data_IF_349166257547
#
_entry.id   IF_349166257547
#
_cell.length_a   1.000
_cell.length_b   1.000
_cell.length_c   1.000
_cell.angle_alpha   90.00
_cell.angle_beta   90.00
_cell.angle_gamma   90.00
#
_symmetry.space_group_name_H-M   'P 1'
#
loop_
_entity.id
_entity.type
_entity.pdbx_description
1 polymer ?
#
# COMPACT_ATOMS: atom_id res chain seq x y z
N UNK A 1 -24.52 20.31 2.63
CA UNK A 1 -24.35 20.98 1.08
C UNK A 1 -24.00 19.95 0.55
N UNK A 2 -24.83 19.92 -0.70
CA UNK A 2 -24.43 19.23 -1.75
C UNK A 2 -23.69 19.88 -2.60
N UNK A 3 -22.96 18.22 -3.23
CA UNK A 3 -22.00 19.01 -4.32
C UNK A 3 -22.71 19.10 -5.38
N UNK A 4 -22.44 20.27 -5.99
CA UNK A 4 -22.83 21.02 -7.50
C UNK A 4 -22.27 20.41 -8.51
N UNK A 5 -22.88 19.99 -9.48
CA UNK A 5 -22.24 19.85 -11.04
C UNK A 5 -21.01 20.11 -11.42
N UNK A 6 -20.79 21.46 -11.25
CA UNK A 6 -19.40 21.79 -11.72
C UNK A 6 -18.52 21.56 -10.76
N UNK A 7 -18.50 21.08 -9.24
CA UNK A 7 -17.48 20.77 -8.05
C UNK A 7 -17.25 19.80 -8.65
N UNK A 8 -18.26 18.30 -8.73
CA UNK A 8 -18.15 17.32 -9.35
C UNK A 8 -17.15 17.13 -10.92
N UNK A 9 -17.57 18.15 -11.76
CA UNK A 9 -16.55 18.37 -12.78
C UNK A 9 -15.43 18.24 -12.74
N UNK A 10 -14.90 19.75 -11.65
CA UNK A 10 -13.63 19.82 -11.19
C UNK A 10 -12.90 18.67 -10.60
N UNK A 11 -14.27 17.75 -10.01
CA UNK A 11 -13.47 16.59 -9.33
C UNK A 11 -12.71 15.21 -10.21
N UNK A 12 -13.67 15.15 -10.82
CA UNK A 12 -13.21 14.15 -12.16
C UNK A 12 -12.01 14.57 -13.13
N UNK A 13 -12.23 16.07 -13.46
CA UNK A 13 -10.89 16.09 -13.96
C UNK A 13 -9.79 16.25 -13.16
N UNK A 14 -9.63 16.45 -11.97
CA UNK A 14 -8.55 16.46 -10.86
C UNK A 14 -8.17 14.48 -10.64
N UNK A 15 -9.46 13.71 -10.68
CA UNK A 15 -8.87 12.34 -10.74
C UNK A 15 -9.07 11.79 -11.33
N UNK A 16 -8.85 12.25 -12.95
CA UNK A 16 -7.94 11.81 -14.11
C UNK A 16 -6.89 11.90 -13.77
N UNK A 17 -6.45 13.15 -13.97
CA UNK A 17 -4.81 13.55 -13.48
C UNK A 17 -4.45 12.86 -12.68
N UNK A 18 -4.83 12.53 -11.56
CA UNK A 18 -4.89 11.24 -10.07
C UNK A 18 -4.32 10.26 -10.59
N UNK A 19 -5.68 9.81 -11.18
CA UNK A 19 -5.67 8.11 -11.90
C UNK A 19 -4.43 8.04 -13.26
N UNK A 20 -3.91 9.02 -13.39
CA UNK A 20 -2.91 8.89 -14.76
C UNK A 20 -1.31 8.90 -14.04
N UNK A 21 -1.20 9.23 -12.77
CA UNK A 21 0.14 9.42 -12.43
C UNK A 21 0.45 7.88 -11.90
N UNK A 22 1.62 7.67 -12.43
CA UNK A 22 2.52 6.31 -12.29
C UNK A 22 1.90 5.82 -13.12
N UNK A 23 0.86 5.97 -14.02
CA UNK A 23 -0.12 5.06 -15.57
C UNK A 23 0.09 5.19 -16.84
N UNK A 24 1.09 6.13 -16.94
CA UNK A 24 1.22 6.83 -18.36
C UNK A 24 2.10 5.86 -19.00
N UNK A 25 1.24 5.59 -20.30
CA UNK A 25 1.59 4.76 -21.43
C UNK A 25 1.43 3.41 -20.89
N UNK A 26 0.50 2.99 -20.16
CA UNK A 26 -0.65 1.97 -19.94
C UNK A 26 -1.04 1.76 -21.15
N UNK A 27 -1.28 0.12 -21.58
CA UNK A 27 -2.89 0.16 -22.76
C UNK A 27 -3.73 0.16 -22.13
N UNK A 28 -4.36 0.23 -21.30
CA UNK A 28 -5.99 0.99 -20.32
C UNK A 28 -5.65 2.28 -20.46
N UNK A 29 -4.82 3.34 -19.86
CA UNK A 29 -4.46 4.86 -20.26
C UNK A 29 -4.69 5.14 -21.41
N UNK A 30 -3.70 4.48 -22.58
CA UNK A 30 -3.29 4.97 -23.89
C UNK A 30 -5.33 4.62 -24.80
N UNK A 31 -6.30 3.50 -24.21
CA UNK A 31 -6.84 3.58 -24.71
C UNK A 31 -7.94 4.38 -24.29
N UNK A 32 -8.24 4.95 -23.70
CA UNK A 32 -8.71 5.98 -22.86
C UNK A 32 -8.34 7.00 -23.43
N UNK A 33 -7.32 7.40 -23.75
CA UNK A 33 -7.14 8.78 -24.12
C UNK A 33 -7.80 8.73 -25.74
N UNK A 34 -8.16 8.03 -25.88
CA UNK A 34 -8.53 8.47 -27.50
C UNK A 34 -9.57 9.17 -27.27
N UNK A 35 -10.65 8.71 -26.61
CA UNK A 35 -12.28 9.15 -26.65
C UNK A 35 -12.14 10.09 -25.18
N UNK A 36 -11.14 10.98 -24.51
CA UNK A 36 -10.96 10.84 -23.17
C UNK A 36 -12.13 12.19 -22.74
N UNK A 37 -12.38 13.33 -23.20
CA UNK A 37 -13.47 14.20 -23.20
C UNK A 37 -14.74 13.43 -23.33
N UNK A 38 -14.87 12.51 -24.19
CA UNK A 38 -16.48 11.85 -24.32
C UNK A 38 -16.58 11.20 -23.11
N UNK A 39 -15.35 10.13 -22.49
CA UNK A 39 -15.52 9.37 -21.77
C UNK A 39 -15.60 10.33 -20.55
N UNK A 40 -15.10 11.54 -20.16
CA UNK A 40 -14.74 12.12 -19.15
C UNK A 40 -15.98 12.99 -18.79
N UNK A 41 -16.83 13.31 -19.89
CA UNK A 41 -18.42 14.14 -20.05
C UNK A 41 -19.61 12.73 -19.38
N UNK A 42 -19.33 11.32 -20.02
CA UNK A 42 -19.81 10.83 -19.61
C UNK A 42 -19.93 10.00 -18.04
N UNK A 43 -18.78 10.14 -17.63
CA UNK A 43 -18.96 9.92 -16.08
C UNK A 43 -19.36 11.04 -15.51
N UNK A 44 -18.61 12.30 -15.66
CA UNK A 44 -19.55 13.28 -14.64
C UNK A 44 -20.60 13.50 -14.83
N UNK A 45 -21.74 13.09 -15.68
CA UNK A 45 -23.08 13.23 -16.33
C UNK A 45 -23.63 11.67 -15.21
N UNK A 46 -22.85 10.70 -15.15
CA UNK A 46 -23.69 9.58 -14.20
C UNK A 46 -23.09 9.44 -13.09
N UNK A 47 -22.43 10.20 -12.53
CA UNK A 47 -22.18 10.36 -11.35
C UNK A 47 -23.13 12.25 -10.72
N UNK A 48 -23.29 13.02 -11.60
CA UNK A 48 -24.56 14.28 -10.86
C UNK A 48 -25.65 13.72 -11.46
N UNK A 49 -25.87 12.42 -12.02
CA UNK A 49 -27.38 11.69 -11.61
C UNK A 49 -27.10 10.84 -11.01
N UNK A 50 -26.73 10.27 -10.15
CA UNK A 50 -26.17 8.84 -9.42
C UNK A 50 -26.39 8.25 -10.36
N UNK A 51 -25.84 7.61 -11.29
CA UNK A 51 -26.06 6.38 -12.25
C UNK A 51 -25.26 5.19 -12.65
N UNK A 52 -23.98 5.85 -12.09
CA UNK A 52 -22.47 5.48 -12.62
C UNK A 52 -22.56 3.74 -12.25
N UNK A 53 -22.35 3.30 -12.50
CA UNK A 53 -21.92 1.75 -12.62
C UNK A 53 -20.57 1.17 -12.59
N UNK A 54 -19.98 0.39 -11.57
CA UNK A 54 -18.68 0.47 -11.69
C UNK A 54 -18.64 -0.70 -13.49
N UNK A 55 -17.03 -0.98 -13.55
CA UNK A 55 -17.07 -2.03 -14.84
C UNK A 55 -16.82 -3.17 -14.49
N UNK A 56 -16.42 -4.27 -15.28
CA UNK A 56 -16.06 -5.22 -14.53
C UNK A 56 -14.58 -5.10 -14.54
N UNK A 57 -14.17 -5.63 -13.05
CA UNK A 57 -12.75 -5.90 -13.17
C UNK A 57 -11.84 -7.17 -13.35
N UNK A 58 -10.37 -6.80 -14.02
CA UNK A 58 -9.68 -8.00 -14.74
C UNK A 58 -9.16 -8.72 -13.26
N UNK A 59 -9.39 -9.71 -13.05
CA UNK A 59 -8.93 -10.54 -12.05
C UNK A 59 -7.27 -11.46 -12.47
N UNK A 60 -6.47 -11.69 -12.20
CA UNK A 60 -5.17 -12.49 -11.89
C UNK A 60 -4.77 -12.65 -11.04
N UNK A 61 -3.73 -13.49 -11.00
CA UNK A 61 -2.89 -14.15 -9.92
C UNK A 61 -1.40 -13.29 -10.10
N UNK A 62 -0.73 -12.72 -8.92
CA UNK A 62 0.41 -12.52 -8.75
C UNK A 62 1.47 -13.27 -8.02
N UNK A 63 2.25 -13.72 -8.44
CA UNK A 63 3.41 -14.43 -7.65
C UNK A 63 4.66 -14.20 -6.57
N UNK A 64 4.83 -12.65 -6.71
CA UNK A 64 5.83 -11.93 -6.40
C UNK A 64 5.33 -10.87 -5.44
N UNK A 65 5.24 -10.31 -4.01
CA UNK A 65 6.35 -11.42 -3.44
C UNK A 65 5.98 -12.85 -3.02
N UNK A 66 4.74 -12.78 -3.00
CA UNK A 66 3.71 -13.98 -2.32
C UNK A 66 2.24 -14.49 -3.58
N UNK A 67 1.85 -15.64 -3.72
CA UNK A 67 0.74 -15.49 -4.53
C UNK A 67 -0.28 -15.14 -3.98
N UNK A 68 -1.09 -13.97 -4.90
CA UNK A 68 -2.07 -13.22 -4.46
C UNK A 68 -3.38 -12.90 -5.52
N UNK A 69 -4.62 -13.52 -5.31
CA UNK A 69 -5.31 -12.60 -6.28
C UNK A 69 -5.58 -11.15 -6.06
N UNK A 70 -5.87 -10.60 -7.47
CA UNK A 70 -5.57 -9.13 -7.61
C UNK A 70 -6.98 -8.79 -8.52
N UNK A 71 -7.54 -7.69 -8.14
CA UNK A 71 -8.50 -7.02 -8.97
C UNK A 71 -8.18 -6.08 -9.78
N UNK A 72 -8.04 -5.54 -10.93
CA UNK A 72 -7.38 -4.57 -11.27
C UNK A 72 -8.79 -3.93 -12.17
N UNK A 73 -9.20 -2.82 -11.51
CA UNK A 73 -10.87 -1.81 -11.77
C UNK A 73 -9.77 -1.45 -13.29
N UNK A 74 -10.94 -0.92 -14.05
CA UNK A 74 -10.71 -0.14 -15.75
C UNK A 74 -10.29 1.20 -15.41
N UNK A 75 -9.85 1.95 -16.41
CA UNK A 75 -9.12 3.05 -15.78
C UNK A 75 -10.55 3.89 -15.62
N UNK A 76 -11.68 3.99 -16.52
CA UNK A 76 -12.80 4.85 -15.98
C UNK A 76 -13.11 4.40 -14.40
N UNK A 77 -12.96 3.02 -13.93
CA UNK A 77 -13.36 2.94 -12.32
C UNK A 77 -12.41 3.68 -11.05
N UNK A 78 -11.16 3.88 -11.65
CA UNK A 78 -9.75 4.31 -11.12
C UNK A 78 -10.17 5.86 -10.87
N UNK A 79 -11.12 6.66 -11.92
CA UNK A 79 -10.69 7.91 -11.72
C UNK A 79 -12.31 8.10 -10.88
N UNK A 80 -13.00 7.46 -11.00
CA UNK A 80 -14.18 7.74 -9.70
C UNK A 80 -13.72 7.15 -8.59
N UNK A 81 -13.17 6.40 -8.65
CA UNK A 81 -12.38 6.20 -7.01
C UNK A 81 -11.44 7.38 -6.66
N UNK A 82 -10.74 7.94 -7.38
CA UNK A 82 -9.87 9.05 -7.08
C UNK A 82 -10.91 10.08 -6.78
N UNK A 83 -11.75 10.42 -7.47
CA UNK A 83 -12.89 11.36 -7.05
C UNK A 83 -13.13 10.79 -5.57
N UNK A 84 -14.01 10.03 -5.26
CA UNK A 84 -14.06 9.53 -3.75
C UNK A 84 -13.05 9.77 -2.49
N UNK A 85 -11.90 9.47 -3.06
CA UNK A 85 -10.61 8.76 -2.54
C UNK A 85 -9.93 10.70 -2.12
N UNK A 86 -10.00 11.47 -3.44
CA UNK A 86 -9.82 12.61 -2.77
C UNK A 86 -10.93 13.27 -1.91
N UNK A 87 -11.44 13.62 -1.84
CA UNK A 87 -12.88 13.98 -0.61
C UNK A 87 -12.10 13.22 0.57
N UNK A 88 -12.48 12.15 0.48
CA UNK A 88 -12.29 11.05 2.34
C UNK A 88 -10.54 11.42 2.46
N UNK A 89 -9.43 11.08 1.80
CA UNK A 89 -8.40 10.47 2.05
C UNK A 89 -7.59 11.63 3.11
N UNK A 90 -7.65 13.09 2.87
CA UNK A 90 -7.44 14.43 3.41
C UNK A 90 -7.49 14.77 4.59
N UNK A 91 -9.42 13.89 5.15
CA UNK A 91 -10.33 13.83 5.89
C UNK A 91 -9.44 12.76 6.84
N UNK A 92 -9.66 11.60 6.46
CA UNK A 92 -9.05 10.40 7.31
C UNK A 92 -7.42 10.69 7.82
N UNK A 93 -6.79 11.45 6.93
CA UNK A 93 -5.33 11.51 7.81
C UNK A 93 -5.29 12.36 8.86
N UNK A 94 -5.96 13.21 9.06
CA UNK A 94 -6.70 14.23 10.10
C UNK A 94 -6.71 13.19 11.22
N UNK A 95 -7.59 11.99 10.92
CA UNK A 95 -7.61 11.04 11.83
C UNK A 95 -6.77 9.75 12.07
N UNK A 96 -5.99 9.49 11.53
CA UNK A 96 -5.05 8.38 11.24
C UNK A 96 -3.89 8.75 12.71
N UNK A 97 -3.85 7.55 13.69
CA UNK A 97 -2.38 7.52 13.98
C UNK A 97 -0.73 7.86 13.44
N UNK A 98 -0.09 8.90 14.03
CA UNK A 98 1.06 8.62 13.29
C UNK A 98 1.99 7.10 12.67
N UNK A 99 1.78 6.17 13.59
CA UNK A 99 1.94 4.94 13.50
C UNK A 99 1.64 3.79 12.43
N UNK A 100 0.91 4.55 11.44
CA UNK A 100 0.25 3.50 10.60
C UNK A 100 0.69 3.87 9.33
N UNK A 101 1.33 3.05 8.74
CA UNK A 101 2.30 3.13 7.75
C UNK A 101 2.13 3.03 6.66
N UNK A 102 1.18 1.76 5.57
CA UNK A 102 0.93 1.69 4.73
C UNK A 102 0.02 2.41 3.86
N UNK A 103 0.40 2.90 2.88
CA UNK A 103 -0.76 3.41 1.27
C UNK A 103 -1.17 4.91 2.04
N UNK A 104 0.03 5.42 2.57
CA UNK A 104 -0.25 6.84 2.97
C UNK A 104 0.51 7.79 2.19
N UNK A 105 0.50 8.91 2.06
CA UNK A 105 1.52 10.19 1.34
C UNK A 105 2.87 10.13 2.18
N UNK A 106 3.18 9.92 1.89
CA UNK A 106 5.06 10.29 2.67
C UNK A 106 5.20 9.19 3.67
N UNK A 107 4.37 8.20 4.14
CA UNK A 107 5.14 6.72 4.82
C UNK A 107 5.02 6.19 3.79
N UNK A 108 5.27 4.60 3.84
CA UNK A 108 5.24 3.44 3.01
C UNK A 108 6.06 2.16 4.35
N UNK A 109 7.14 1.24 3.56
CA UNK A 109 7.52 0.85 3.81
C UNK A 109 8.91 1.24 4.70
N UNK A 110 9.78 1.73 3.92
CA UNK A 110 11.29 2.43 4.71
C UNK A 110 10.36 3.52 5.78
N UNK A 111 9.90 4.35 5.88
CA UNK A 111 9.21 5.27 7.01
C UNK A 111 8.61 3.99 8.37
N UNK A 112 7.76 2.85 7.36
CA UNK A 112 7.51 2.06 8.86
C UNK A 112 9.03 1.38 8.99
N UNK A 113 9.72 0.96 8.34
CA UNK A 113 11.25 0.22 8.94
C UNK A 113 11.29 1.58 10.40
N UNK A 114 12.08 2.79 9.60
CA UNK A 114 12.40 3.66 10.74
C UNK A 114 11.59 4.18 12.15
N UNK A 115 10.66 3.81 11.86
CA UNK A 115 9.66 4.17 12.78
C UNK A 115 9.64 3.23 14.19
N UNK A 116 9.88 1.42 13.51
CA UNK A 116 9.48 0.89 14.33
C UNK A 116 11.28 0.57 14.89
N UNK A 117 12.12 1.29 14.35
CA UNK A 117 13.73 1.30 15.00
C UNK A 117 13.85 2.43 15.90
N UNK A 118 12.59 3.41 15.77
CA UNK A 118 12.61 4.68 16.73
C UNK A 118 12.16 4.36 17.85
N UNK A 119 10.85 3.44 18.13
CA UNK A 119 10.16 2.55 19.09
C UNK A 119 10.80 1.89 19.44
N UNK A 120 12.03 1.12 19.04
CA UNK A 120 12.55 -0.15 19.49
C UNK A 120 13.56 0.60 20.10
N UNK A 121 14.64 1.82 20.21
CA UNK A 121 15.48 2.73 20.37
C UNK A 121 14.89 3.86 21.60
N UNK A 122 13.73 3.95 21.66
CA UNK A 122 13.04 4.39 22.57
C UNK A 122 12.20 3.76 23.70
N UNK A 123 12.10 2.39 23.67
CA UNK A 123 11.40 1.76 24.30
C UNK A 123 12.33 1.31 25.35
N UNK A 124 14.16 1.01 24.57
CA UNK A 124 15.24 0.33 25.64
C UNK A 124 16.08 1.40 25.90
N UNK A 125 15.95 2.60 26.11
CA UNK A 125 16.76 3.52 25.94
C UNK A 125 17.97 3.70 25.63
N UNK A 126 17.59 3.41 24.30
CA UNK A 126 19.02 3.42 23.34
C UNK A 126 19.65 1.99 23.42
N UNK A 127 19.02 0.82 24.21
CA UNK A 127 19.34 -0.80 23.71
C UNK A 127 20.29 -0.84 25.24
N UNK A 128 19.77 0.43 26.21
CA UNK A 128 20.34 -0.17 27.73
C UNK A 128 19.08 -1.09 28.86
N UNK A 129 17.84 -0.58 28.20
CA UNK A 129 17.02 -1.35 29.01
C UNK A 129 16.18 -2.72 28.24
N UNK A 130 16.22 -3.61 28.86
CA UNK A 130 15.51 -4.61 28.57
C UNK A 130 14.30 -4.28 28.17
N UNK A 131 13.82 -4.67 26.68
CA UNK A 131 12.44 -4.50 26.21
C UNK A 131 12.17 -5.91 25.86
N UNK A 132 10.74 -6.08 25.76
CA UNK A 132 10.25 -7.56 24.33
C UNK A 132 8.96 -7.09 23.16
N UNK A 133 9.17 -7.36 21.99
CA UNK A 133 8.21 -7.09 21.04
C UNK A 133 7.30 -8.63 21.09
N UNK A 134 6.01 -8.04 20.85
CA UNK A 134 5.27 -8.57 20.37
C UNK A 134 5.01 -8.19 19.17
N UNK A 135 4.80 -9.29 17.89
CA UNK A 135 4.45 -8.99 16.79
C UNK A 135 3.17 -9.76 16.54
N UNK A 136 2.57 -9.61 15.67
CA UNK A 136 1.10 -10.29 14.89
C UNK A 136 0.20 -10.19 14.12
N UNK A 137 -0.58 -10.69 13.72
CA UNK A 137 -0.91 -10.51 11.69
C UNK A 137 -2.12 -10.79 11.99
N UNK A 138 -2.76 -10.08 11.17
CA UNK A 138 -4.04 -10.69 10.70
C UNK A 138 -4.70 -11.40 9.60
N UNK A 139 -5.30 -12.10 9.92
CA UNK A 139 -5.83 -13.42 9.13
C UNK A 139 -6.66 -13.58 8.08
N UNK A 140 -6.10 -13.55 6.40
CA UNK A 140 -6.87 -13.44 5.77
C UNK A 140 -7.71 -11.57 5.19
N UNK A 141 -6.98 -10.57 6.02
CA UNK A 141 -7.27 -9.59 6.44
C UNK A 141 -8.45 -8.85 5.42
N UNK A 142 -8.02 -8.71 4.32
CA UNK A 142 -8.86 -8.43 2.84
C UNK A 142 -10.31 -8.63 2.67
N UNK A 143 -9.71 -10.20 2.72
CA UNK A 143 -11.07 -11.32 2.80
C UNK A 143 -12.13 -11.29 3.56
N UNK A 144 -11.15 -10.53 4.60
CA UNK A 144 -12.73 -10.83 6.28
C UNK A 144 -12.94 -9.66 6.39
N UNK A 145 -12.81 -8.49 5.93
CA UNK A 145 -13.29 -7.01 6.00
C UNK A 145 -14.96 -7.14 5.77
N UNK A 146 -15.59 -6.71 6.74
CA UNK A 146 -17.17 -6.65 6.80
C UNK A 146 -17.53 -5.21 5.91
N UNK A 147 -18.00 -5.27 4.85
CA UNK A 147 -18.04 -4.07 4.07
C UNK A 147 -19.43 -2.98 4.50
N UNK A 148 -20.49 -3.62 5.31
CA UNK A 148 -21.46 -2.54 6.02
C UNK A 148 -20.59 -1.85 6.94
N UNK A 149 -19.76 -2.67 7.78
CA UNK A 149 -19.10 -1.67 9.10
C UNK A 149 -18.07 -0.94 8.55
N UNK A 150 -17.45 -1.39 7.89
CA UNK A 150 -16.53 -0.20 7.19
C UNK A 150 -17.07 1.34 6.81
N UNK A 151 -18.62 1.07 5.70
CA UNK A 151 -19.32 2.39 5.45
C UNK A 151 -19.79 2.70 6.56
N UNK A 152 -20.35 2.58 7.82
CA UNK A 152 -20.98 2.62 8.87
C UNK A 152 -19.84 3.56 9.14
N UNK A 153 -18.39 3.32 9.79
CA UNK A 153 -17.67 3.41 10.27
C UNK A 153 -17.14 4.79 9.58
N UNK A 154 -17.13 5.06 8.29
CA UNK A 154 -16.97 6.08 6.97
C UNK A 154 -17.84 7.30 7.63
N UNK A 155 -19.38 7.06 7.34
CA UNK A 155 -20.28 7.37 7.41
C UNK A 155 -20.07 8.24 8.73
N UNK A 156 -20.13 7.58 9.51
CA UNK A 156 -19.72 7.94 11.45
C UNK A 156 -19.09 9.10 11.77
N UNK A 157 -17.99 8.57 11.33
CA UNK A 157 -16.62 9.64 11.37
C UNK A 157 -16.80 10.99 10.60
N UNK A 158 -17.14 11.03 9.45
CA UNK A 158 -17.97 12.09 8.28
C UNK A 158 -18.87 13.13 9.57
N UNK A 159 -19.92 12.12 9.77
CA UNK A 159 -21.26 13.23 10.52
C UNK A 159 -20.52 13.61 11.91
N UNK A 160 -19.64 12.93 12.31
CA UNK A 160 -19.26 13.49 14.35
C UNK A 160 -18.11 14.26 13.72
N UNK A 161 -17.68 14.79 12.43
CA UNK A 161 -16.68 15.70 12.38
C UNK A 161 -16.83 16.59 11.03
N UNK A 162 -17.58 16.68 10.12
CA UNK A 162 -18.12 17.66 9.21
C UNK A 162 -18.16 18.92 9.25
N UNK A 163 -18.24 19.18 10.70
CA UNK A 163 -18.56 20.76 11.11
C UNK A 163 -16.75 21.04 11.54
N UNK A 164 -15.92 20.45 11.72
CA UNK A 164 -14.89 20.60 11.65
C UNK A 164 -13.77 21.53 10.67
N UNK A 165 -12.81 22.38 11.42
CA UNK A 165 -12.12 23.22 9.90
C UNK A 165 -11.07 21.69 9.49
N UNK A 166 -10.95 21.95 8.48
CA UNK A 166 -9.54 20.97 8.25
C UNK A 166 -8.39 22.18 8.14
N UNK A 167 -6.97 21.53 7.79
CA UNK A 167 -5.84 21.84 7.88
C UNK A 167 -5.57 23.69 7.45
N UNK A 168 -6.54 23.78 6.08
CA UNK A 168 -6.20 24.99 5.37
C UNK A 168 -7.30 26.07 5.91
N UNK A 169 -8.11 25.80 6.95
CA UNK A 169 -9.32 25.75 7.75
C UNK A 169 -10.60 26.43 6.91
N UNK A 170 -10.84 25.60 6.20
CA UNK A 170 -12.47 25.35 5.54
C UNK A 170 -12.73 24.60 6.40
N UNK A 171 -14.42 24.41 6.51
CA UNK A 171 -15.41 23.43 7.14
C UNK A 171 -15.18 22.23 5.94
N UNK A 172 -14.86 20.92 6.62
CA UNK A 172 -15.54 19.05 5.56
C UNK A 172 -16.35 18.99 4.96
N UNK A 173 -17.46 20.09 5.58
CA UNK A 173 -18.94 19.99 5.48
C UNK A 173 -18.42 21.22 4.21
N UNK A 174 -17.89 21.65 3.52
CA UNK A 174 -17.77 22.83 2.11
C UNK A 174 -16.81 22.22 1.33
N UNK A 175 -16.16 20.60 1.49
CA UNK A 175 -15.50 19.70 0.14
C UNK A 175 -16.08 18.19 0.74
N UNK A 176 -17.20 17.75 1.46
CA UNK A 176 -17.58 16.58 1.58
C UNK A 176 -18.83 16.43 1.85
N UNK A 177 -19.98 15.82 0.62
CA UNK A 177 -20.97 16.08 0.67
C UNK A 177 -21.37 14.32 0.92
N UNK A 178 -22.06 14.34 2.44
CA UNK A 178 -22.18 12.62 2.87
C UNK A 178 -23.01 12.03 2.45
N UNK A 179 -23.68 12.41 1.43
CA UNK A 179 -24.52 11.44 0.58
C UNK A 179 -24.22 11.11 -0.71
N UNK A 180 -23.53 11.88 -1.43
CA UNK A 180 -22.50 11.30 -2.78
C UNK A 180 -21.66 10.08 -2.18
N UNK A 181 -20.67 10.37 -1.08
CA UNK A 181 -19.70 9.76 -0.63
C UNK A 181 -20.26 8.34 0.11
N UNK A 182 -21.66 8.45 0.47
CA UNK A 182 -22.25 7.14 0.57
C UNK A 182 -22.68 6.52 -0.57
N UNK A 183 -23.03 7.00 -1.37
CA UNK A 183 -23.90 6.18 -2.75
C UNK A 183 -22.95 5.66 -3.62
N UNK A 184 -21.44 6.63 -3.60
CA UNK A 184 -19.83 6.22 -4.28
C UNK A 184 -19.68 5.14 -3.71
N UNK A 185 -19.49 4.86 -2.20
CA UNK A 185 -19.47 3.48 -1.64
C UNK A 185 -19.65 2.70 -1.69
N UNK A 186 -20.97 2.76 -1.74
CA UNK A 186 -22.43 1.32 -1.84
C UNK A 186 -22.07 1.03 -4.02
N UNK A 187 -21.78 2.28 -4.61
CA UNK A 187 -21.97 1.26 -6.19
C UNK A 187 -19.97 0.43 -5.72
N UNK A 188 -19.13 0.75 -5.16
CA UNK A 188 -17.96 -0.21 -5.09
C UNK A 188 -18.27 -1.20 -4.01
N UNK A 189 -18.32 -0.67 -2.74
CA UNK A 189 -18.71 -2.23 -1.87
C UNK A 189 -19.95 -3.01 -1.99
N UNK A 190 -21.30 -2.69 -2.49
CA UNK A 190 -22.03 -3.72 -2.62
C UNK A 190 -22.10 -4.69 -3.72
N UNK A 191 -20.85 -4.34 -4.55
CA UNK A 191 -20.62 -5.25 -5.94
C UNK A 191 -20.05 -6.14 -5.53
N UNK A 192 -19.90 -7.43 -5.87
CA UNK A 192 -19.06 -8.51 -5.77
C UNK A 192 -18.15 -8.79 -7.16
N UNK A 193 -17.44 -7.94 -7.36
CA UNK A 193 -16.01 -8.45 -8.58
C UNK A 193 -15.76 -9.70 -9.09
N UNK A 194 -15.72 -10.51 -7.83
CA UNK A 194 -15.56 -11.74 -8.01
C UNK A 194 -16.31 -12.64 -8.90
N UNK A 195 -17.77 -11.66 -9.06
CA UNK A 195 -18.86 -12.65 -9.75
C UNK A 195 -19.00 -12.48 -11.40
N UNK A 196 -18.47 -11.25 -11.49
CA UNK A 196 -18.60 -10.95 -12.89
C UNK A 196 -16.74 -10.64 -13.32
N UNK A 197 -15.81 -11.23 -13.27
CA UNK A 197 -14.62 -10.25 -13.29
C UNK A 197 -14.03 -10.87 -14.58
N UNK A 198 -13.09 -10.00 -15.45
CA UNK A 198 -12.36 -10.46 -16.52
C UNK A 198 -11.18 -11.44 -15.70
N UNK A 199 -11.05 -12.74 -16.55
CA UNK A 199 -10.26 -13.35 -16.36
C UNK A 199 -8.34 -13.15 -17.20
N UNK A 200 -7.98 -12.27 -16.53
CA UNK A 200 -6.62 -12.56 -17.09
C UNK A 200 -5.28 -13.63 -16.72
N UNK A 201 -5.07 -14.21 -17.62
CA UNK A 201 -3.60 -15.69 -17.09
C UNK A 201 -4.81 -16.98 -17.20
N UNK A 202 -3.96 -17.87 -16.63
CA UNK A 202 -4.57 -19.32 -16.46
C UNK A 202 -5.38 -19.40 -15.02
N UNK A 203 -6.13 -20.36 -15.11
CA UNK A 203 -7.17 -20.76 -14.18
C UNK A 203 -6.32 -21.25 -13.20
N UNK A 204 -5.51 -22.40 -13.67
CA UNK A 204 -4.23 -22.92 -13.10
C UNK A 204 -3.98 -21.88 -12.07
N UNK A 205 -3.49 -20.90 -12.10
CA UNK A 205 -2.91 -19.66 -11.22
C UNK A 205 -3.21 -19.70 -9.82
N UNK A 206 -4.81 -20.18 -9.79
CA UNK A 206 -5.59 -20.26 -8.60
C UNK A 206 -4.89 -21.54 -7.51
N UNK A 207 -4.28 -22.39 -8.34
CA UNK A 207 -3.65 -23.59 -7.89
C UNK A 207 -2.98 -23.09 -6.12
N UNK A 208 -3.23 -24.12 -5.01
CA UNK A 208 -2.15 -23.18 -4.13
C UNK A 208 -2.94 -22.46 -3.28
N UNK A 209 -3.44 -21.34 -4.11
CA UNK A 209 -4.12 -20.12 -3.45
C UNK A 209 -4.99 -20.33 -2.34
N UNK A 210 -5.15 -19.79 -0.86
CA UNK A 210 -5.76 -21.22 0.14
C UNK A 210 -7.21 -19.75 -0.38
N UNK A 211 -8.01 -20.36 0.35
CA UNK A 211 -9.54 -20.19 0.54
C UNK A 211 -9.35 -18.66 1.15
N UNK A 212 -8.85 -18.58 2.36
CA UNK A 212 -9.59 -17.15 2.95
C UNK A 212 -8.60 -16.01 1.78
N UNK A 213 -7.66 -16.43 1.44
CA UNK A 213 -7.49 -15.34 0.49
C UNK A 213 -7.78 -15.09 -1.07
N UNK A 214 -8.85 -15.31 -1.07
CA UNK A 214 -9.43 -15.57 -2.43
C UNK A 214 -11.07 -14.88 -1.95
N UNK A 215 -11.48 -14.06 -3.05
CA UNK A 215 -12.67 -13.38 -3.57
C UNK A 215 -13.87 -13.73 -3.32
N UNK A 216 -13.55 -14.89 -4.42
CA UNK A 216 -15.19 -15.70 -4.61
C UNK A 216 -14.88 -16.43 -3.27
N UNK A 217 -14.44 -16.69 -2.38
CA UNK A 217 -14.37 -17.37 -1.30
C UNK A 217 -14.96 -16.54 0.02
N UNK A 218 -14.81 -15.10 -0.25
CA UNK A 218 -15.34 -14.38 1.17
C UNK A 218 -17.18 -14.53 1.47
N UNK A 219 -17.31 -14.63 2.36
CA UNK A 219 -18.72 -14.85 3.05
C UNK A 219 -19.35 -13.42 2.01
N UNK A 220 -20.40 -13.91 1.92
CA UNK A 220 -21.55 -12.56 1.71
C UNK A 220 -21.30 -10.68 2.27
N UNK A 221 -20.91 -10.05 1.96
CA UNK A 221 -20.98 -8.74 2.61
C UNK A 221 -19.83 -8.70 3.36
N UNK A 222 -19.07 -9.65 3.04
CA UNK A 222 -17.36 -9.34 3.43
C UNK A 222 -16.47 -9.56 2.12
N UNK A 223 -15.38 -8.96 1.94
CA UNK A 223 -13.82 -8.87 1.32
C UNK A 223 -14.40 -7.82 0.43
N UNK A 224 -12.99 -6.78 0.41
CA UNK A 224 -12.47 -5.97 -0.68
C UNK A 224 -11.57 -6.50 -1.30
N UNK A 225 -11.06 -6.11 -2.53
CA UNK A 225 -10.71 -6.21 -3.53
C UNK A 225 -9.08 -5.61 -3.15
N UNK A 226 -8.08 -6.45 -3.52
CA UNK A 226 -6.72 -5.70 -3.28
C UNK A 226 -6.23 -5.74 -4.79
N UNK A 227 -6.07 -4.00 -4.78
CA UNK A 227 -5.79 -3.51 -6.42
C UNK A 227 -6.01 -1.88 -6.37
N UNK A 228 -7.21 -1.50 -5.46
CA UNK A 228 -7.77 -0.74 -6.01
C UNK A 228 -7.25 0.44 -4.27
N UNK A 229 -7.68 1.95 -5.16
CA UNK A 229 -7.01 2.95 -4.18
C UNK A 229 -8.38 2.85 -3.06
N UNK A 230 -9.39 2.87 -3.44
CA UNK A 230 -10.31 2.72 -2.20
C UNK A 230 -10.40 1.91 -1.34
N UNK A 231 -9.80 0.87 -1.51
CA UNK A 231 -10.09 -0.35 -0.64
C UNK A 231 -8.36 -0.11 0.35
N UNK A 232 -7.86 0.81 0.00
CA UNK A 232 -6.26 1.13 0.74
C UNK A 232 -6.86 1.83 1.93
N UNK A 233 -7.34 3.02 1.22
CA UNK A 233 -7.95 4.11 2.53
C UNK A 233 -9.27 3.36 3.14
N UNK A 234 -9.96 2.46 2.99
CA UNK A 234 -10.87 1.80 3.54
C UNK A 234 -10.33 0.91 4.69
N UNK A 235 -9.49 0.14 3.92
CA UNK A 235 -8.70 -0.82 5.21
C UNK A 235 -7.74 0.06 6.20
N UNK A 236 -7.36 1.20 6.20
CA UNK A 236 -6.79 1.92 7.03
C UNK A 236 -7.68 2.74 7.82
N UNK A 237 -9.05 3.22 7.77
CA UNK A 237 -10.33 3.81 8.22
C UNK A 237 -10.42 2.62 9.15
N UNK A 238 -10.79 1.01 8.57
CA UNK A 238 -10.96 0.68 9.67
C UNK A 238 -10.28 0.15 10.58
N UNK A 239 -9.34 0.05 10.23
CA UNK A 239 -7.93 -0.38 11.10
C UNK A 239 -7.73 0.91 12.24
N UNK A 240 -7.99 1.75 11.83
CA UNK A 240 -7.96 3.14 13.00
C UNK A 240 -8.78 3.18 13.92
N UNK A 241 -9.74 1.79 14.05
CA UNK A 241 -10.57 1.86 15.54
C UNK A 241 -10.07 1.42 16.36
N UNK A 242 -9.14 0.50 16.13
CA UNK A 242 -8.54 -0.45 16.38
C UNK A 242 -7.31 0.25 16.88
N UNK A 243 -6.15 1.05 16.04
CA UNK A 243 -5.60 2.18 16.46
C UNK A 243 -5.55 3.44 17.42
N UNK A 244 -7.12 3.87 17.49
CA UNK A 244 -7.26 4.81 18.52
C UNK A 244 -7.45 3.98 19.90
N UNK A 245 -7.88 2.85 19.74
CA UNK A 245 -8.35 2.00 20.98
C UNK A 245 -6.65 1.39 21.40
N UNK A 246 -5.77 0.76 20.79
CA UNK A 246 -4.41 0.56 21.31
C UNK A 246 -4.12 1.83 21.81
N UNK A 247 -4.11 3.34 21.12
CA UNK A 247 -3.47 4.23 22.12
C UNK A 247 -4.44 4.84 22.56
N UNK A 248 -5.83 4.95 23.04
CA UNK A 248 -6.28 6.04 24.12
C UNK A 248 -6.68 5.12 24.75
N UNK A 249 -6.88 3.69 24.85
CA UNK A 249 -7.56 2.50 25.83
C UNK A 249 -6.37 2.07 26.86
N UNK A 250 -5.63 1.25 25.86
CA UNK A 250 -5.12 0.28 26.21
C UNK A 250 -3.15 1.17 26.65
N UNK A 251 -3.18 2.31 26.09
CA UNK A 251 -2.10 3.39 26.56
C UNK A 251 -0.83 2.84 25.58
N UNK A 252 -0.89 1.84 24.78
CA UNK A 252 0.01 1.63 23.63
C UNK A 252 1.42 2.07 23.29
N UNK A 253 2.44 3.11 24.32
CA UNK A 253 2.95 3.88 23.78
C UNK A 253 3.69 3.29 22.47
N UNK A 254 4.14 2.04 22.46
CA UNK A 254 5.05 1.65 21.23
C UNK A 254 4.25 0.77 20.34
N UNK A 255 3.39 1.00 19.62
CA UNK A 255 2.26 0.55 18.61
C UNK A 255 2.89 1.41 17.47
N UNK A 256 2.62 0.07 16.36
CA UNK A 256 2.36 0.40 15.04
C UNK A 256 1.93 -0.38 14.08
N UNK A 257 1.50 0.01 12.84
CA UNK A 257 1.66 -1.08 12.05
C UNK A 257 1.77 -0.85 10.25
N UNK A 258 1.64 -1.96 9.17
CA UNK A 258 1.62 -2.02 8.27
C UNK A 258 0.43 -3.07 7.74
N UNK A 259 -0.84 -2.40 7.10
CA UNK A 259 -1.98 -3.00 7.07
C UNK A 259 -1.96 -4.18 8.09
N UNK A 260 -1.57 -5.26 8.17
CA UNK A 260 -1.82 -6.71 8.86
C UNK A 260 -0.39 -7.38 9.64
N UNK A 261 0.30 -6.52 9.00
CA UNK A 261 1.44 -6.55 10.50
C UNK A 261 1.46 -5.58 11.36
N UNK A 262 1.23 -6.16 12.57
CA UNK A 262 1.34 -5.30 13.86
C UNK A 262 2.44 -5.28 14.79
N UNK A 263 2.82 -4.91 15.34
CA UNK A 263 3.75 -4.86 16.39
C UNK A 263 3.76 -3.72 18.35
N UNK A 264 4.11 -4.16 18.87
CA UNK A 264 3.74 -3.65 20.40
C UNK A 264 5.07 -3.88 21.22
N UNK A 265 5.33 -3.05 21.70
CA UNK A 265 6.74 -3.01 22.26
C UNK A 265 6.75 -2.66 24.25
N UNK A 266 6.76 -3.69 24.74
CA UNK A 266 6.53 -3.29 26.41
C UNK A 266 7.95 -3.84 27.10
N UNK A 267 8.26 -3.38 28.46
CA UNK A 267 9.36 -3.78 29.44
C UNK A 267 9.15 -4.97 29.85
N UNK A 268 8.03 -5.64 29.81
CA UNK A 268 7.58 -6.32 30.79
C UNK A 268 7.13 -7.36 29.62
N UNK A 269 7.45 -8.75 29.71
CA UNK A 269 7.05 -9.81 29.08
C UNK A 269 6.03 -10.35 29.49
N UNK A 270 5.52 -10.23 30.35
CA UNK A 270 4.54 -10.81 31.03
C UNK A 270 3.40 -9.76 30.89
N UNK A 271 3.68 -8.46 30.27
CA UNK A 271 1.93 -7.77 30.54
C UNK A 271 1.90 -8.43 28.54
N UNK A 272 3.33 -8.04 27.66
CA UNK A 272 2.36 -8.74 26.34
C UNK A 272 1.90 -10.10 26.04
N UNK A 273 2.36 -11.02 27.02
CA UNK A 273 1.91 -12.36 26.93
C UNK A 273 0.20 -11.97 27.45
N UNK A 274 -0.07 -11.06 28.75
CA UNK A 274 -1.53 -11.59 29.30
C UNK A 274 -2.24 -10.18 27.88
N UNK A 275 -1.52 -9.24 27.62
CA UNK A 275 -2.52 -8.48 26.38
C UNK A 275 -2.83 -9.23 25.02
N UNK A 276 -2.44 -10.36 25.18
CA UNK A 276 -2.42 -11.19 23.40
C UNK A 276 -3.96 -11.35 23.40
N UNK A 277 -5.12 -12.23 24.33
CA UNK A 277 -6.22 -12.27 24.14
C UNK A 277 -6.83 -11.38 24.64
N UNK A 278 -6.71 -10.06 25.02
CA UNK A 278 -7.25 -8.54 25.01
C UNK A 278 -7.07 -7.87 23.50
N UNK A 279 -5.96 -8.63 22.61
CA UNK A 279 -6.00 -7.98 21.19
C UNK A 279 -6.67 -8.55 20.74
N UNK A 280 -6.51 -9.73 20.65
CA UNK A 280 -7.80 -10.70 20.12
C UNK A 280 -9.24 -10.33 20.04
N UNK A 281 -9.80 -10.19 21.35
CA UNK A 281 -11.13 -10.27 21.25
C UNK A 281 -11.10 -8.93 20.82
N UNK A 282 -10.41 -7.66 21.03
CA UNK A 282 -10.81 -6.21 20.67
C UNK A 282 -10.58 -6.17 19.25
N UNK A 283 -9.77 -6.46 18.37
CA UNK A 283 -10.04 -6.64 16.67
C UNK A 283 -11.40 -7.62 16.36
N UNK A 284 -11.54 -8.78 16.72
CA UNK A 284 -12.69 -9.16 16.47
C UNK A 284 -14.26 -8.67 16.77
N UNK A 285 -14.06 -8.11 18.15
CA UNK A 285 -15.35 -7.38 18.85
C UNK A 285 -15.79 -5.82 17.62
N UNK A 286 -14.20 -5.05 17.65
CA UNK A 286 -14.64 -3.47 17.13
C UNK A 286 -14.51 -3.66 15.40
N UNK A 287 -13.61 -4.84 14.87
CA UNK A 287 -13.59 -4.92 13.53
C UNK A 287 -14.11 -5.84 12.92
N UNK A 288 -14.40 -6.62 13.40
CA UNK A 288 -14.64 -8.38 12.97
C UNK A 288 -13.56 -8.80 12.20
N UNK A 289 -12.39 -8.67 12.90
CA UNK A 289 -11.37 -9.08 11.95
C UNK A 289 -10.27 -10.23 13.36
N UNK A 290 -10.00 -11.49 12.67
CA UNK A 290 -9.90 -12.28 13.39
C UNK A 290 -8.00 -11.91 13.62
N UNK A 291 -7.15 -12.00 14.50
CA UNK A 291 -5.75 -11.99 14.52
C UNK A 291 -5.26 -13.54 14.24
N UNK A 292 -4.25 -13.96 13.49
CA UNK A 292 -3.32 -15.10 13.57
C UNK A 292 -2.98 -15.91 14.52
N UNK A 293 -3.92 -16.91 14.89
CA UNK A 293 -4.13 -17.63 16.39
C UNK A 293 -2.26 -18.05 16.03
N UNK A 294 -1.61 -18.60 14.97
CA UNK A 294 0.16 -19.36 14.70
C UNK A 294 1.08 -18.06 14.55
N UNK A 295 0.35 -17.02 14.42
CA UNK A 295 1.35 -15.66 13.83
C UNK A 295 1.70 -14.73 14.60
N UNK A 296 2.42 -15.23 15.82
CA UNK A 296 2.49 -14.58 17.25
C UNK A 296 4.09 -14.87 17.05
N UNK A 297 4.71 -13.46 17.24
CA UNK A 297 6.52 -13.85 17.21
C UNK A 297 6.78 -12.95 18.62
N UNK A 298 7.16 -13.31 19.29
CA UNK A 298 7.88 -12.54 20.54
C UNK A 298 9.58 -12.63 20.73
N UNK A 299 9.81 -11.63 20.85
CA UNK A 299 11.12 -11.24 20.41
C UNK A 299 11.91 -10.29 21.67
N UNK A 300 13.25 -10.32 21.90
CA UNK A 300 13.42 -9.66 22.79
C UNK A 300 14.17 -8.12 21.94
N UNK A 301 13.66 -7.07 21.82
CA UNK A 301 13.76 -5.20 21.85
C UNK A 301 15.80 -5.14 21.19
N UNK A 302 16.23 -5.75 22.21
CA UNK A 302 17.98 -5.30 21.78
C UNK A 302 18.57 -6.75 20.88
N UNK A 303 17.83 -7.54 20.23
CA UNK A 303 18.39 -8.19 19.19
C UNK A 303 18.11 -7.45 17.69
N UNK A 304 18.55 -8.65 16.67
CA UNK A 304 17.77 -8.07 15.39
C UNK A 304 16.48 -8.68 14.98
N UNK A 305 15.85 -7.67 14.82
CA UNK A 305 14.25 -8.31 14.42
C UNK A 305 13.79 -8.25 13.00
N UNK A 306 12.95 -8.58 12.63
CA UNK A 306 12.52 -8.13 11.52
C UNK A 306 10.97 -7.65 10.91
N UNK A 307 11.30 -6.71 10.41
CA UNK A 307 9.90 -5.79 10.07
C UNK A 307 10.08 -5.30 8.68
N UNK A 308 9.04 -5.15 7.98
CA UNK A 308 8.62 -5.17 6.64
C UNK A 308 9.93 -4.83 5.25
N UNK A 309 10.65 -6.06 5.82
CA UNK A 309 11.42 -6.62 4.48
C UNK A 309 13.32 -5.84 5.07
N UNK A 310 12.79 -5.75 6.07
CA UNK A 310 14.21 -5.42 6.72
C UNK A 310 14.58 -5.96 8.16
N UNK A 311 15.77 -6.37 8.42
CA UNK A 311 15.89 -6.59 9.90
C UNK A 311 16.58 -5.59 10.58
N UNK A 312 16.14 -5.19 11.78
CA UNK A 312 16.90 -3.99 12.75
C UNK A 312 17.06 -4.53 13.95
N UNK A 313 18.26 -3.84 14.46
CA UNK A 313 19.13 -4.35 15.11
C UNK A 313 19.46 -2.99 15.72
N UNK A 314 19.73 -3.35 17.11
CA UNK A 314 20.68 -2.07 17.96
C UNK A 314 21.25 -1.33 17.23
N UNK A 315 22.24 -1.44 16.30
CA UNK A 315 23.16 -0.24 15.82
C UNK A 315 23.28 -0.26 14.32
N UNK A 316 22.15 -1.17 13.41
CA UNK A 316 22.20 -1.70 11.98
C UNK A 316 20.55 -1.72 11.72
N UNK A 317 20.42 -1.40 10.21
CA UNK A 317 19.49 -1.86 9.48
C UNK A 317 20.02 -2.84 8.00
N UNK A 318 19.53 -3.95 7.96
CA UNK A 318 19.82 -4.28 7.06
C UNK A 318 18.85 -4.96 5.93
N UNK A 319 18.45 -5.14 4.74
CA UNK A 319 17.75 -5.44 3.87
C UNK A 319 17.41 -7.32 4.12
N UNK A 320 15.85 -8.09 4.04
CA UNK A 320 16.07 -9.25 4.23
C UNK A 320 17.04 -9.95 3.18
N UNK A 321 17.66 -10.91 3.58
CA UNK A 321 18.63 -11.92 2.94
C UNK A 321 18.05 -12.93 1.25
N UNK A 322 16.42 -12.74 1.50
CA UNK A 322 15.79 -13.12 0.14
C UNK A 322 15.87 -11.68 -0.96
N UNK A 323 15.54 -10.56 -0.36
CA UNK A 323 16.13 -9.05 -1.29
C UNK A 323 17.27 -8.93 -1.21
N UNK A 324 18.43 -9.35 -0.47
CA UNK A 324 19.82 -9.65 -1.16
C UNK A 324 20.29 -10.35 -1.92
N UNK A 325 19.89 -11.68 -2.19
CA UNK A 325 19.53 -12.36 -3.17
C UNK A 325 18.98 -12.60 -4.35
N UNK A 326 17.81 -11.77 -4.29
CA UNK A 326 17.50 -11.55 -5.51
C UNK A 326 17.89 -10.31 -6.50
N UNK A 327 18.93 -9.41 -5.83
CA UNK A 327 19.65 -8.50 -6.66
C UNK A 327 20.78 -8.92 -7.12
N UNK A 328 21.09 -9.81 -6.14
CA UNK A 328 22.55 -10.42 -6.85
C UNK A 328 22.33 -11.10 -7.95
N UNK A 329 21.14 -12.28 -8.01
CA UNK A 329 20.89 -12.78 -9.33
C UNK A 329 20.70 -11.74 -10.40
N UNK A 330 19.91 -10.56 -10.30
CA UNK A 330 19.27 -9.78 -11.35
C UNK A 330 20.71 -8.98 -11.63
N UNK A 331 21.37 -8.49 -10.68
CA UNK A 331 22.58 -8.42 -10.89
C UNK A 331 23.77 -9.23 -12.49
N UNK A 332 23.83 -10.31 -12.06
CA UNK A 332 24.40 -11.10 -12.39
C UNK A 332 23.26 -11.17 -14.28
N UNK A 333 22.19 -11.36 -14.00
CA UNK A 333 21.68 -11.85 -15.32
C UNK A 333 21.67 -10.20 -16.45
N UNK A 334 21.47 -9.07 -15.16
CA UNK A 334 21.98 -7.78 -16.32
C UNK A 334 23.29 -7.47 -16.80
N UNK A 335 24.16 -8.06 -16.16
CA UNK A 335 25.65 -7.92 -16.68
C UNK A 335 25.75 -8.96 -17.98
N UNK A 336 25.27 -10.19 -17.77
CA UNK A 336 25.26 -10.90 -18.97
C UNK A 336 24.28 -10.77 -20.27
N UNK A 337 23.14 -9.71 -19.99
CA UNK A 337 22.51 -9.37 -20.97
C UNK A 337 23.38 -7.86 -21.30
N UNK A 338 24.06 -6.85 -20.47
CA UNK A 338 24.52 -6.25 -21.20
C UNK A 338 26.16 -6.61 -22.34
N UNK A 339 26.30 -7.59 -22.07
CA UNK A 339 27.83 -8.20 -22.32
C UNK A 339 27.40 -8.67 -23.84
N UNK A 340 25.85 -9.36 -23.62
CA UNK A 340 26.35 -10.36 -25.22
C UNK A 340 24.66 -9.62 -25.68
N UNK A 341 23.60 -8.82 -24.94
CA UNK A 341 22.29 -8.51 -25.90
C UNK A 341 22.25 -6.56 -25.98
N UNK A 342 22.90 -5.69 -24.99
CA UNK A 342 22.77 -4.73 -25.06
C UNK A 342 22.94 -3.70 -26.66
N UNK A 343 21.73 -3.75 -27.77
CA UNK A 343 22.00 -3.36 -29.19
C UNK A 343 21.21 -2.55 -29.42
N UNK A 344 20.75 -1.81 -28.17
CA UNK A 344 19.09 -0.87 -28.68
C UNK A 344 19.23 0.17 -27.42
N UNK A 345 18.81 1.36 -27.66
CA UNK A 345 18.70 2.22 -26.44
C UNK A 345 17.26 1.63 -25.44
N UNK A 346 16.32 1.12 -26.31
CA UNK A 346 15.68 0.41 -24.84
C UNK A 346 15.88 -0.70 -24.53
N UNK A 347 16.56 -1.47 -24.81
CA UNK A 347 17.48 -2.59 -23.94
C UNK A 347 18.22 -1.88 -23.07
N UNK A 348 18.94 -0.94 -22.79
CA UNK A 348 19.80 -0.35 -22.01
C UNK A 348 18.75 0.75 -21.17
N UNK A 349 17.59 1.47 -21.61
CA UNK A 349 16.59 1.69 -20.48
C UNK A 349 15.56 0.82 -19.31
N UNK A 350 15.67 -0.63 -20.30
CA UNK A 350 14.93 -1.50 -19.57
C UNK A 350 16.28 -2.31 -18.46
N UNK A 351 17.13 -2.08 -18.74
CA UNK A 351 18.37 -2.50 -17.85
C UNK A 351 18.11 -1.51 -16.60
N UNK A 352 18.64 -0.41 -17.13
CA UNK A 352 18.92 0.98 -16.18
C UNK A 352 17.37 0.97 -15.52
N UNK A 353 16.20 0.60 -15.61
CA UNK A 353 15.22 0.88 -15.01
C UNK A 353 15.20 -0.27 -13.67
N UNK A 354 15.78 -1.32 -14.23
CA UNK A 354 15.76 -2.38 -13.12
C UNK A 354 17.20 -2.23 -12.31
N UNK A 355 17.94 -1.89 -12.65
CA UNK A 355 19.25 -1.00 -11.68
C UNK A 355 18.62 -0.27 -10.76
N UNK A 356 18.31 0.85 -10.90
CA UNK A 356 17.49 1.60 -10.25
C UNK A 356 16.43 1.03 -9.40
N UNK A 357 15.96 0.55 -9.56
CA UNK A 357 14.64 0.04 -8.52
C UNK A 357 15.47 -0.46 -7.22
N UNK A 358 16.54 -1.53 -7.94
CA UNK A 358 17.18 -1.95 -6.71
C UNK A 358 18.50 -0.86 -5.78
N UNK A 359 18.83 -0.13 -6.52
CA UNK A 359 19.50 0.94 -6.03
C UNK A 359 18.75 1.88 -5.21
N UNK A 360 17.34 2.01 -5.27
CA UNK A 360 16.47 3.27 -4.63
C UNK A 360 15.87 2.06 -3.34
N UNK A 361 15.51 0.87 -3.09
CA UNK A 361 15.71 -0.05 -2.51
C UNK A 361 16.78 -0.23 -1.51
N UNK A 362 18.10 -0.74 -1.62
CA UNK A 362 18.92 -0.77 -1.13
C UNK A 362 19.29 0.62 -0.58
N UNK A 363 19.37 1.70 -0.80
CA UNK A 363 20.07 2.75 -0.46
C UNK A 363 19.75 3.66 0.69
N UNK A 364 18.54 2.73 1.23
CA UNK A 364 17.60 2.92 2.71
C UNK A 364 18.45 2.37 3.36
N UNK A 365 19.53 1.24 3.32
CA UNK A 365 20.35 0.75 4.17
C UNK A 365 21.90 0.62 3.48
N UNK A 366 22.71 0.95 4.98
CA UNK A 366 24.16 0.97 4.75
C UNK A 366 24.21 -0.24 3.51
N UNK A 367 24.03 -1.25 2.47
CA UNK A 367 24.24 -1.39 1.65
C UNK A 367 25.51 -1.18 0.27
N UNK A 368 26.21 0.31 0.42
CA UNK A 368 26.71 0.64 -0.72
C UNK A 368 28.09 -0.25 -0.96
N UNK A 369 28.71 -1.12 -0.09
CA UNK A 369 29.79 -2.08 -0.40
C UNK A 369 28.88 -3.29 -1.28
N UNK A 370 27.39 -3.55 -0.84
CA UNK A 370 26.92 -4.93 -2.11
C UNK A 370 26.79 -4.11 -3.66
N UNK A 371 26.41 -2.93 -3.29
CA UNK A 371 26.15 -1.88 -4.72
C UNK A 371 27.24 -2.23 -5.66
N UNK A 372 28.30 -1.39 -4.78
CA UNK A 372 29.49 -1.47 -5.42
C UNK A 372 30.27 -3.18 -5.83
N UNK A 373 30.32 -3.82 -5.30
CA UNK A 373 30.78 -5.00 -5.36
C UNK A 373 29.97 -6.10 -6.67
N UNK A 374 28.42 -5.57 -7.06
CA UNK A 374 28.09 -5.90 -8.01
C UNK A 374 27.79 -5.35 -9.11
N UNK A 375 27.90 -3.86 -9.01
CA UNK A 375 27.57 -3.31 -10.10
C UNK A 375 28.78 -2.35 -10.74
N UNK A 376 29.74 -2.14 -10.17
CA UNK A 376 31.40 -1.59 -10.28
C UNK A 376 31.68 -2.33 -10.83
N UNK A 377 31.45 -2.52 -12.25
CA UNK A 377 31.98 -3.99 -13.08
C UNK A 377 32.18 -2.96 -14.88
N UNK A 378 32.96 -3.62 -15.46
CA UNK A 378 33.26 -2.78 -16.64
C UNK A 378 32.21 -2.99 -17.57
N UNK A 379 31.16 -4.39 -17.40
CA UNK A 379 29.86 -4.74 -18.49
C UNK A 379 29.19 -2.83 -17.99
N UNK A 380 28.53 -2.82 -16.57
CA UNK A 380 27.86 -1.20 -16.41
C UNK A 380 28.61 -0.49 -16.57
N UNK A 381 29.66 -0.10 -16.26
CA UNK A 381 30.37 1.19 -15.99
C UNK A 381 30.74 1.84 -17.89
N UNK A 382 30.64 0.31 -19.02
CA UNK A 382 30.61 1.16 -20.05
C UNK A 382 29.58 1.52 -20.61
N UNK A 383 28.07 1.29 -19.77
CA UNK A 383 27.13 2.10 -20.64
C UNK A 383 26.25 3.06 -19.67
N UNK A 384 26.53 2.99 -18.24
CA UNK A 384 26.39 3.83 -16.98
C UNK A 384 26.89 4.92 -16.63
N UNK A 385 26.53 5.24 -15.80
CA UNK A 385 27.19 6.45 -14.96
C UNK A 385 26.18 5.86 -13.62
N UNK A 386 27.25 5.84 -12.29
CA UNK A 386 26.54 5.98 -11.18
C UNK A 386 26.85 7.23 -10.47
N UNK A 387 26.17 7.68 -9.16
CA UNK A 387 26.36 8.43 -8.58
C UNK A 387 27.15 8.11 -7.33
N UNK A 388 27.42 9.12 -6.58
CA UNK A 388 28.98 8.79 -5.69
C UNK A 388 28.22 7.76 -4.93
N UNK A 389 27.27 7.05 -4.23
CA UNK A 389 26.55 6.41 -3.67
C UNK A 389 25.94 5.01 -4.17
N UNK A 390 26.25 5.10 -5.48
CA UNK A 390 25.45 3.92 -6.36
C UNK A 390 23.83 3.33 -5.88
N UNK A 391 23.19 5.16 -5.88
CA UNK A 391 22.28 5.40 -5.54
C UNK A 391 21.33 5.09 -6.62
N UNK A 392 21.89 5.54 -7.63
CA UNK A 392 21.35 6.07 -9.06
C UNK A 392 22.31 5.66 -10.61
N UNK A 393 21.71 4.69 -11.52
CA UNK A 393 22.45 4.76 -13.02
C UNK A 393 21.57 5.73 -13.79
N UNK A 394 22.81 6.35 -14.76
CA UNK A 394 22.33 6.93 -15.91
C UNK A 394 23.01 6.38 -17.04
N UNK A 395 22.02 6.11 -17.99
CA UNK A 395 22.98 6.03 -19.25
C UNK A 395 23.87 7.17 -19.91
N UNK A 396 25.10 6.53 -19.87
CA UNK A 396 26.10 8.21 -20.72
C UNK A 396 25.92 8.50 -22.35
N UNK A 397 25.65 9.80 -22.13
CA UNK A 397 24.94 10.52 -23.01
C UNK A 397 25.38 9.90 -24.48
N UNK A 398 26.67 8.92 -25.11
CA UNK A 398 27.03 9.01 -26.09
C UNK A 398 26.02 7.91 -26.53
N UNK A 399 25.48 7.26 -25.52
CA UNK A 399 23.83 6.13 -26.46
C UNK A 399 23.20 6.60 -26.87
N UNK A 400 22.58 7.82 -26.33
CA UNK A 400 21.26 8.28 -26.82
C UNK A 400 21.84 9.66 -28.35
N UNK A 401 22.92 9.14 -28.69
CA UNK A 401 23.33 9.89 -30.35
C UNK A 401 23.48 8.11 -30.95
N UNK A 402 23.83 7.26 -30.53
CA UNK A 402 24.46 5.75 -31.74
C UNK A 402 22.75 5.46 -31.63
N UNK A 403 21.68 5.54 -30.92
CA UNK A 403 20.50 4.59 -31.02
C UNK A 403 19.24 5.36 -31.46
#
# INVERSE_FOLDING_TARGET
MHITPEQIKEAVYKAYDDAKEHKRNTPAQLKFEIEKEVDLEKIIDDLVHHRYIPLRAFCFITFDPVQREVFASQFQDRIVQHVIYNMLAPFFETLFIHDTYSCRIGKGTHFGVNRFWHHVRSATNNFQEEAEIMFFDLSGYFMGIDKKLVINIVMGEIYKHIYRRSPDGRLWSERIDPDFCEWLLHCFLDRNPAKDRILVGDIKDWEGLPTKKRLDKAKEGFGIVIGDILSQLLSNVLLNVTDQWAKRTLMLKHYGHYVDDHFVIHHSAEYLHNLKPIIEDGFNEKIHVVVHPDKYRFAPANTANQFLGAYVGPYYMKPRSRTIGKFTKVAEELEYQLIFHAQTLLTLEIIRSRINSYCGILSHYKAYDLLENYLDKPAFNHYFIFDRWMTKAVIKPEYYMLF
#
